data_IF_814695832220
#
_entry.id   IF_814695832220
#
_cell.length_a   1.000
_cell.length_b   1.000
_cell.length_c   1.000
_cell.angle_alpha   90.00
_cell.angle_beta   90.00
_cell.angle_gamma   90.00
#
_symmetry.space_group_name_H-M   'P 1'
#
loop_
_entity.id
_entity.type
_entity.pdbx_description
1 polymer ?
#
# COMPACT_ATOMS: atom_id res chain seq x y z
N UNK A 1 -15.20 13.42 0.06
CA UNK A 1 -15.55 11.58 0.48
C UNK A 1 -16.47 11.66 1.35
N UNK A 2 -17.65 10.71 1.16
CA UNK A 2 -19.20 10.29 2.01
C UNK A 2 -18.51 10.08 3.23
N UNK A 3 -19.08 9.82 4.24
CA UNK A 3 -18.77 9.57 5.55
C UNK A 3 -19.23 7.87 5.76
N UNK A 4 -19.97 7.86 4.95
CA UNK A 4 -20.11 6.20 4.98
C UNK A 4 -19.29 5.27 4.46
N UNK A 5 -18.05 6.19 3.31
CA UNK A 5 -17.26 5.53 2.36
C UNK A 5 -15.97 5.90 3.32
N UNK A 6 -15.50 6.71 3.95
CA UNK A 6 -14.55 6.74 5.01
C UNK A 6 -14.57 5.42 6.19
N UNK A 7 -15.84 5.30 6.89
CA UNK A 7 -16.05 4.01 7.47
C UNK A 7 -15.69 2.85 7.22
N UNK A 8 -16.58 2.29 5.93
CA UNK A 8 -15.76 1.16 5.05
C UNK A 8 -14.77 1.36 5.05
N UNK A 9 -13.82 1.74 4.24
CA UNK A 9 -12.42 2.19 4.57
C UNK A 9 -11.75 1.93 5.89
N UNK A 10 -12.20 2.83 6.77
CA UNK A 10 -11.30 2.38 8.19
C UNK A 10 -11.84 0.74 8.38
N UNK A 11 -13.02 0.51 8.12
CA UNK A 11 -13.03 -1.04 8.90
C UNK A 11 -12.12 -2.06 8.07
N UNK A 12 -12.12 -2.07 7.07
CA UNK A 12 -10.96 -2.68 6.43
C UNK A 12 -9.49 -2.75 6.49
N UNK A 13 -9.27 -1.62 7.18
CA UNK A 13 -8.24 -1.76 7.73
C UNK A 13 -8.03 -1.95 9.00
N UNK A 14 -9.00 -2.66 9.91
CA UNK A 14 -9.03 -2.78 11.34
C UNK A 14 -9.28 -1.45 11.79
N UNK A 15 -10.03 -0.60 11.89
CA UNK A 15 -9.77 0.12 12.64
C UNK A 15 -11.67 0.76 12.35
N UNK A 16 -12.46 -0.51 12.23
CA UNK A 16 -13.81 -0.46 12.80
C UNK A 16 -14.30 0.36 13.92
N UNK A 17 -14.70 1.32 14.19
CA UNK A 17 -15.50 1.39 15.84
C UNK A 17 -14.26 2.54 16.57
N UNK A 18 -13.28 2.99 15.24
CA UNK A 18 -11.87 4.11 16.15
C UNK A 18 -11.75 5.13 15.40
N UNK A 19 -12.83 5.39 14.32
CA UNK A 19 -13.40 6.95 13.40
C UNK A 19 -12.74 8.11 14.87
N UNK A 20 -12.95 8.27 15.70
CA UNK A 20 -12.81 9.03 16.69
C UNK A 20 -11.57 9.00 17.45
N UNK A 21 -10.68 8.28 17.73
CA UNK A 21 -9.43 7.90 17.97
C UNK A 21 -8.48 9.49 17.25
N UNK A 22 -7.50 9.92 18.51
CA UNK A 22 -6.63 10.78 17.84
C UNK A 22 -5.59 10.04 17.14
N UNK A 23 -4.98 10.51 15.74
CA UNK A 23 -3.84 9.95 15.02
C UNK A 23 -3.10 9.91 15.78
N UNK A 24 -2.72 10.96 16.79
CA UNK A 24 -1.40 11.03 17.53
C UNK A 24 -1.16 9.98 18.39
N UNK A 25 -2.52 9.22 18.82
CA UNK A 25 -2.48 7.82 19.98
C UNK A 25 -2.56 7.01 19.31
N UNK A 26 -2.00 7.31 17.94
CA UNK A 26 -2.33 5.15 17.40
C UNK A 26 -0.37 5.02 17.21
N UNK A 27 -0.14 3.68 17.18
CA UNK A 27 1.06 3.18 16.51
C UNK A 27 1.84 3.72 15.61
N UNK A 28 3.39 3.76 15.34
CA UNK A 28 3.69 4.33 13.77
C UNK A 28 3.01 3.06 13.18
N UNK A 29 2.49 1.71 13.36
CA UNK A 29 1.94 1.01 11.92
C UNK A 29 0.89 1.15 11.69
N UNK A 30 0.01 1.47 12.87
CA UNK A 30 -1.18 2.17 12.35
C UNK A 30 -1.70 3.81 11.46
N UNK A 31 -0.69 4.33 12.20
CA UNK A 31 -0.01 5.80 11.55
C UNK A 31 -0.25 5.17 9.75
N UNK A 32 0.64 4.70 9.86
CA UNK A 32 1.06 4.39 8.32
C UNK A 32 -0.03 3.53 7.51
N UNK A 33 -0.90 3.00 8.30
CA UNK A 33 -2.02 2.10 7.80
C UNK A 33 -3.14 3.55 7.27
N UNK A 34 -3.19 4.05 7.75
CA UNK A 34 -4.42 5.43 8.17
C UNK A 34 -4.05 6.27 7.45
N UNK A 35 -2.51 6.76 6.95
CA UNK A 35 -2.06 7.72 5.62
C UNK A 35 -2.48 6.93 4.60
N UNK A 36 -2.39 5.33 4.40
CA UNK A 36 -2.58 4.84 3.07
C UNK A 36 -4.47 4.57 2.51
N UNK A 37 -5.08 4.31 3.60
CA UNK A 37 -6.49 4.65 3.47
C UNK A 37 -6.67 6.07 3.30
N UNK A 38 -6.35 7.33 3.80
CA UNK A 38 -6.48 8.36 3.36
C UNK A 38 -6.35 8.42 2.00
N UNK A 39 -5.42 8.06 1.75
CA UNK A 39 -4.81 8.09 -0.28
C UNK A 39 -5.95 7.69 -0.49
N UNK A 40 -6.63 6.17 -0.27
CA UNK A 40 -7.12 5.17 -1.05
C UNK A 40 -8.36 5.63 -1.63
N UNK A 41 -9.11 6.02 -0.29
CA UNK A 41 -10.37 6.27 -0.26
C UNK A 41 -10.82 7.33 -1.34
N UNK A 42 -10.09 8.02 -2.01
CA UNK A 42 -10.50 9.04 -3.04
C UNK A 42 -10.53 8.27 -4.16
N UNK A 43 -10.29 6.89 -4.41
CA UNK A 43 -10.57 6.40 -5.08
C UNK A 43 -9.08 6.96 -6.30
N UNK A 44 -8.63 7.15 -6.39
CA UNK A 44 -7.21 7.75 -7.22
C UNK A 44 -7.10 7.27 -8.55
N UNK A 45 -6.83 7.37 -9.91
CA UNK A 45 -6.03 6.56 -10.71
C UNK A 45 -5.26 5.65 -10.53
N UNK A 46 -4.43 6.29 -10.20
CA UNK A 46 -2.71 6.11 -9.29
C UNK A 46 -2.66 5.92 -7.99
N UNK A 47 -2.27 5.55 -7.31
CA UNK A 47 -2.08 5.49 -5.90
C UNK A 47 0.28 5.11 -5.87
N UNK A 48 0.57 6.22 -5.76
CA UNK A 48 2.29 5.88 -5.34
C UNK A 48 2.68 5.80 -3.91
N UNK A 49 3.10 4.52 -3.61
CA UNK A 49 3.39 4.28 -2.60
C UNK A 49 5.21 3.86 -2.93
N UNK A 50 5.90 4.66 -1.92
CA UNK A 50 7.39 4.83 -2.21
C UNK A 50 8.20 4.10 -0.36
N UNK A 51 8.00 3.10 -0.31
CA UNK A 51 8.92 2.12 0.87
C UNK A 51 7.65 2.76 1.79
N UNK A 52 6.43 1.53 1.60
CA UNK A 52 5.21 1.85 2.65
C UNK A 52 5.76 0.68 3.78
N UNK A 53 6.36 0.19 3.76
CA UNK A 53 6.75 -1.41 4.82
C UNK A 53 7.83 -0.43 5.64
N UNK A 54 8.71 0.46 5.47
CA UNK A 54 9.73 1.00 6.08
C UNK A 54 9.52 1.14 7.51
N UNK A 55 10.47 0.59 8.35
CA UNK A 55 10.82 1.30 10.13
C UNK A 55 9.22 -0.32 10.32
N UNK A 56 8.75 -1.02 9.99
CA UNK A 56 7.95 -1.42 10.57
C UNK A 56 7.89 -2.90 10.96
N UNK A 57 7.34 -3.81 12.06
CA UNK A 57 7.67 -4.72 12.43
C UNK A 57 7.29 -6.02 11.59
N UNK A 58 7.38 -7.14 11.51
CA UNK A 58 6.74 -8.37 10.57
C UNK A 58 5.29 -7.91 10.31
N UNK A 59 4.86 -8.58 11.74
CA UNK A 59 3.27 -8.29 11.51
C UNK A 59 2.66 -7.66 11.40
N UNK A 60 3.06 -6.15 11.45
CA UNK A 60 2.25 -5.12 10.69
C UNK A 60 2.90 -4.78 9.08
N UNK A 61 3.85 -5.46 8.76
CA UNK A 61 4.49 -5.41 7.47
C UNK A 61 3.34 -6.13 7.14
N UNK A 62 3.23 -7.41 7.12
CA UNK A 62 2.43 -8.12 6.20
C UNK A 62 0.84 -7.38 6.29
N UNK A 63 0.23 -6.95 7.71
CA UNK A 63 -0.73 -6.06 7.78
C UNK A 63 -0.99 -4.86 6.24
N UNK A 64 0.00 -4.11 5.67
CA UNK A 64 -0.24 -3.59 5.20
C UNK A 64 -0.12 -4.11 3.70
N UNK A 65 0.69 -4.72 3.55
CA UNK A 65 0.72 -5.77 1.82
C UNK A 65 -0.42 -6.28 1.99
N UNK A 66 -1.41 -6.96 2.98
CA UNK A 66 -2.11 -7.42 2.45
C UNK A 66 -3.65 -6.22 2.47
N UNK A 67 -3.51 -4.88 2.75
CA UNK A 67 -4.59 -3.65 2.44
C UNK A 67 -3.88 -3.63 1.28
N UNK A 68 -2.62 -3.35 0.75
CA UNK A 68 -2.31 -3.02 -0.45
C UNK A 68 -2.86 -3.86 -1.70
N UNK A 69 -2.96 -5.06 -1.41
CA UNK A 69 -3.58 -6.48 -2.12
C UNK A 69 -5.26 -5.88 -2.02
N UNK A 70 -5.70 -5.85 -1.22
CA UNK A 70 -7.28 -5.26 -1.26
C UNK A 70 -7.34 -4.31 -2.34
N UNK A 71 -6.78 -3.09 -1.91
CA UNK A 71 -6.76 -1.83 -2.71
C UNK A 71 -6.40 -1.98 -4.18
N UNK A 72 -5.68 -2.78 -4.77
CA UNK A 72 -5.35 -3.13 -5.72
C UNK A 72 -6.69 -4.00 -6.76
N UNK A 73 -7.13 -5.10 -6.00
CA UNK A 73 -8.13 -5.76 -6.46
C UNK A 73 -9.37 -5.28 -6.35
N UNK A 74 -9.56 -4.13 -5.51
CA UNK A 74 -10.71 -2.98 -6.23
C UNK A 74 -10.90 -2.83 -7.53
N UNK A 75 -9.51 -3.20 -8.03
CA UNK A 75 -9.75 -2.45 -9.64
C UNK A 75 -10.19 -1.06 -10.24
N UNK A 76 -10.33 0.05 -9.17
CA UNK A 76 -10.19 1.16 -9.26
C UNK A 76 -8.90 2.29 -9.37
N UNK A 77 -7.67 1.68 -8.66
CA UNK A 77 -6.63 2.09 -8.40
C UNK A 77 -5.49 1.59 -8.92
N UNK A 78 -4.77 1.88 -9.84
CA UNK A 78 -3.17 1.42 -10.14
C UNK A 78 -2.06 1.46 -9.29
N UNK A 79 -1.70 1.06 -8.67
CA UNK A 79 -0.53 1.12 -7.68
C UNK A 79 0.73 1.01 -8.40
N UNK A 80 1.80 2.04 -7.68
CA UNK A 80 2.89 2.41 -8.00
C UNK A 80 3.74 2.03 -7.13
N UNK A 81 4.33 0.73 -6.55
CA UNK A 81 4.97 0.58 -5.25
C UNK A 81 6.82 -0.07 -5.40
N UNK A 82 7.27 1.28 -4.75
CA UNK A 82 8.25 1.29 -4.87
C UNK A 82 9.23 0.41 -3.84
N UNK A 83 9.51 -0.53 -3.41
CA UNK A 83 10.46 -1.24 -2.54
C UNK A 83 11.78 -1.85 -2.85
N UNK A 84 13.10 -2.17 -2.18
CA UNK A 84 14.17 -2.76 -2.51
C UNK A 84 14.50 -3.91 -1.92
N UNK A 85 12.46 -4.26 -1.58
CA UNK A 85 13.00 -5.84 -0.62
C UNK A 85 11.94 -6.75 -1.62
N UNK A 86 12.28 -8.01 -2.38
CA UNK A 86 11.75 -8.61 -3.29
C UNK A 86 10.36 -9.09 -2.52
N UNK A 87 10.60 -9.53 -1.42
CA UNK A 87 9.66 -10.45 -0.29
C UNK A 87 8.58 -9.11 -0.31
N UNK A 88 8.56 -8.04 -0.47
CA UNK A 88 7.61 -6.98 -0.57
C UNK A 88 6.67 -6.93 -1.60
N UNK A 89 6.85 -7.87 -2.88
CA UNK A 89 6.20 -7.71 -4.12
C UNK A 89 4.92 -8.60 -3.75
N UNK A 90 3.61 -7.96 -4.28
CA UNK A 90 2.50 -8.17 -3.93
C UNK A 90 2.43 -9.40 -5.44
N UNK A 91 1.36 -9.80 -5.14
CA UNK A 91 0.78 -11.33 -5.58
C UNK A 91 0.20 -10.66 -6.90
N UNK A 92 -0.51 -9.24 -6.84
CA UNK A 92 -1.34 -8.49 -7.89
C UNK A 92 -0.14 -7.79 -8.88
N UNK A 93 0.86 -7.78 -8.57
CA UNK A 93 2.18 -6.81 -9.04
C UNK A 93 2.69 -7.62 -10.20
N UNK A 94 2.69 -7.23 -11.53
CA UNK A 94 2.73 -8.13 -12.80
C UNK A 94 3.64 -7.58 -13.87
N UNK A 95 3.76 -6.17 -13.36
CA UNK A 95 5.26 -5.61 -14.05
C UNK A 95 6.09 -5.27 -12.92
N UNK A 96 7.87 -5.48 -12.93
CA UNK A 96 8.36 -5.11 -11.95
C UNK A 96 9.45 -4.20 -13.15
N UNK A 97 10.00 -2.95 -12.31
CA UNK A 97 10.63 -2.23 -12.91
C UNK A 97 11.80 -2.35 -11.89
N UNK A 98 13.18 -3.21 -12.37
CA UNK A 98 14.58 -3.11 -12.01
C UNK A 98 15.39 -2.01 -11.69
N UNK A 99 16.19 -1.08 -11.12
CA UNK A 99 16.69 -0.63 -11.51
C UNK A 99 18.37 -0.92 -11.69
N UNK A 100 19.12 -0.43 -12.11
CA UNK A 100 20.45 -1.05 -12.57
C UNK A 100 21.30 -0.19 -12.42
N UNK A 101 21.72 0.50 -11.32
CA UNK A 101 23.12 1.93 -11.73
C UNK A 101 23.90 1.32 -11.86
N UNK A 102 24.56 1.84 -12.84
CA UNK A 102 26.26 1.51 -13.65
C UNK A 102 26.16 0.53 -14.85
N UNK A 103 24.64 -0.25 -14.69
CA UNK A 103 24.53 -0.83 -15.97
C UNK A 103 23.83 -0.19 -17.04
N UNK A 104 24.35 -1.14 -18.46
CA UNK A 104 23.33 -0.61 -19.80
C UNK A 104 22.41 -1.91 -20.32
N UNK A 105 21.40 -1.95 -20.66
CA UNK A 105 20.45 -0.47 -19.79
C UNK A 105 20.81 -0.57 -18.50
N UNK A 106 20.43 0.41 -17.87
CA UNK A 106 20.32 1.17 -16.13
C UNK A 106 18.71 0.36 -15.25
N UNK A 107 17.77 -0.09 -16.48
CA UNK A 107 16.28 -1.07 -15.84
C UNK A 107 16.38 -1.98 -16.85
N UNK A 108 15.36 -3.00 -16.01
CA UNK A 108 15.16 -4.17 -16.66
C UNK A 108 13.81 -4.06 -16.52
N UNK A 109 12.58 -4.52 -17.38
CA UNK A 109 11.15 -4.70 -17.20
C UNK A 109 10.99 -6.45 -16.77
N UNK A 110 10.47 -6.92 -15.73
CA UNK A 110 10.23 -8.19 -15.43
C UNK A 110 8.44 -8.29 -15.35
N UNK A 111 7.87 -9.31 -16.31
CA UNK A 111 6.59 -9.53 -16.47
C UNK A 111 6.35 -10.57 -15.81
N UNK A 112 5.42 -10.93 -14.63
CA UNK A 112 4.97 -12.01 -13.73
C UNK A 112 4.07 -12.85 -14.82
N UNK A 113 4.73 -14.40 -15.08
CA UNK A 113 3.80 -14.55 -16.03
C UNK A 113 2.36 -15.51 -15.28
N UNK A 114 2.11 -14.90 -14.44
CA UNK A 114 0.36 -15.05 -13.81
C UNK A 114 -0.46 -13.68 -14.47
#
# INVERSE_FOLDING_TARGET
VEIAAAKKWLALGGFAGREHDSFGSLSYGEQRAVLILRAAVKCPAILILDEPCHGLDDEYRQKILDLLETIAESGTTTLLHVTHDPSEVLPCEKHILELHPGEKPMYKIITSGK
#
